data_IF_026405238181
#
_entry.id   IF_026405238181
#
_cell.length_a   1.000
_cell.length_b   1.000
_cell.length_c   1.000
_cell.angle_alpha   90.00
_cell.angle_beta   90.00
_cell.angle_gamma   90.00
#
_symmetry.space_group_name_H-M   'P 1'
#
loop_
_entity.id
_entity.type
_entity.pdbx_description
1 polymer ?
#
# COMPACT_ATOMS: atom_id res chain seq x y z
N UNK A 1 -2.46 -17.38 -6.88
CA UNK A 1 -0.76 -17.72 -6.43
C UNK A 1 -0.18 -18.70 -6.89
N UNK A 2 -0.76 -20.09 -7.26
CA UNK A 2 -0.58 -21.40 -7.08
C UNK A 2 -0.39 -21.83 -8.69
N UNK A 3 -0.92 -20.88 -9.21
CA UNK A 3 -1.07 -20.97 -10.96
C UNK A 3 0.66 -20.09 -11.28
N UNK A 4 0.98 -18.98 -10.39
CA UNK A 4 1.81 -18.32 -11.01
C UNK A 4 3.17 -18.79 -10.29
N UNK A 5 3.04 -19.45 -9.12
CA UNK A 5 4.72 -20.39 -8.76
C UNK A 5 4.73 -21.36 -9.71
N UNK A 6 3.85 -22.32 -10.36
CA UNK A 6 3.99 -22.78 -11.96
C UNK A 6 5.24 -22.29 -12.55
N UNK A 7 4.62 -20.88 -13.15
CA UNK A 7 5.05 -19.73 -14.28
C UNK A 7 6.31 -19.36 -13.90
N UNK A 8 6.80 -19.56 -12.35
CA UNK A 8 8.13 -18.86 -11.75
C UNK A 8 9.20 -19.94 -11.69
N UNK A 9 8.69 -21.54 -11.45
CA UNK A 9 9.39 -22.70 -11.84
C UNK A 9 9.87 -22.64 -13.03
N UNK A 10 9.06 -22.74 -13.62
CA UNK A 10 9.56 -22.82 -15.50
C UNK A 10 10.17 -21.47 -15.84
N UNK A 11 10.05 -20.36 -15.02
CA UNK A 11 10.57 -19.42 -15.28
C UNK A 11 12.49 -19.44 -14.95
N UNK A 12 12.86 -21.19 -14.42
CA UNK A 12 13.97 -20.93 -13.51
C UNK A 12 14.33 -20.03 -12.43
N UNK A 13 13.32 -19.87 -11.89
CA UNK A 13 13.49 -19.04 -10.20
C UNK A 13 12.57 -20.07 -9.05
N UNK A 14 12.62 -19.55 -8.31
CA UNK A 14 11.89 -20.40 -7.27
C UNK A 14 11.32 -19.62 -5.99
N UNK A 15 10.25 -19.73 -5.86
CA UNK A 15 9.67 -18.82 -4.67
C UNK A 15 8.38 -19.91 -3.88
N UNK A 16 8.44 -19.48 -2.62
CA UNK A 16 7.54 -20.23 -1.60
C UNK A 16 6.50 -19.26 -0.94
N UNK A 17 5.08 -19.87 -1.15
CA UNK A 17 4.18 -19.67 0.01
C UNK A 17 4.54 -18.98 1.11
N UNK A 18 3.76 -17.82 1.56
CA UNK A 18 3.74 -17.56 3.08
C UNK A 18 3.36 -18.22 4.10
N UNK A 19 3.44 -18.71 5.37
CA UNK A 19 2.57 -19.70 6.23
C UNK A 19 0.64 -18.68 5.92
N UNK A 20 1.12 -17.51 6.76
CA UNK A 20 -0.07 -16.57 7.27
C UNK A 20 -0.24 -15.92 6.40
N UNK A 21 -0.08 -15.44 5.02
CA UNK A 21 -0.49 -14.81 4.29
C UNK A 21 -0.77 -15.19 2.91
N UNK A 22 -1.77 -15.55 2.72
CA UNK A 22 -2.60 -16.63 1.64
C UNK A 22 -2.21 -15.89 0.35
N UNK A 23 -2.07 -14.84 -0.33
CA UNK A 23 -1.50 -14.36 -1.72
C UNK A 23 -0.03 -14.44 -1.30
N UNK A 24 0.98 -14.36 -0.52
CA UNK A 24 2.02 -13.95 -0.78
C UNK A 24 3.28 -14.91 -0.97
N UNK A 25 3.80 -14.57 -1.67
CA UNK A 25 4.84 -15.36 -2.50
C UNK A 25 6.63 -14.90 -2.14
N UNK A 26 7.18 -15.80 -1.30
CA UNK A 26 8.66 -15.24 -1.17
C UNK A 26 9.74 -15.99 -2.18
N UNK A 27 9.99 -14.63 -2.60
CA UNK A 27 11.29 -15.25 -3.78
C UNK A 27 12.46 -16.26 -3.33
N UNK A 28 12.89 -17.26 -3.49
CA UNK A 28 14.22 -17.91 -2.89
C UNK A 28 15.65 -16.45 -3.22
N UNK A 29 15.45 -16.34 -4.15
CA UNK A 29 16.28 -15.13 -4.41
C UNK A 29 15.77 -13.80 -4.84
N UNK A 30 16.29 -12.79 -4.95
CA UNK A 30 15.99 -11.63 -5.28
C UNK A 30 16.15 -10.97 -6.33
N UNK A 31 15.05 -11.43 -7.20
CA UNK A 31 15.34 -10.59 -8.95
C UNK A 31 14.12 -9.21 -8.94
N UNK A 32 15.15 -8.05 -10.37
CA UNK A 32 13.99 -7.39 -10.39
C UNK A 32 12.96 -7.95 -11.06
N UNK A 33 12.02 -6.58 -10.85
CA UNK A 33 10.56 -6.89 -11.39
C UNK A 33 10.59 -7.32 -12.24
N UNK A 34 10.97 -6.74 -13.90
CA UNK A 34 10.92 -6.84 -15.28
C UNK A 34 11.10 -8.56 -15.32
N UNK A 35 12.08 -9.02 -14.46
CA UNK A 35 12.32 -10.36 -14.70
C UNK A 35 11.50 -11.25 -14.29
N UNK A 36 10.21 -10.83 -13.79
CA UNK A 36 9.31 -11.80 -12.45
C UNK A 36 8.20 -11.73 -13.89
N UNK A 37 8.01 -13.30 -14.18
CA UNK A 37 6.82 -13.69 -14.62
C UNK A 37 5.43 -12.70 -15.00
N UNK A 38 4.75 -12.09 -16.00
CA UNK A 38 3.56 -11.43 -16.00
C UNK A 38 3.75 -9.94 -15.25
N UNK A 39 4.78 -9.68 -14.76
CA UNK A 39 4.93 -8.02 -14.06
C UNK A 39 4.29 -7.18 -14.68
N UNK A 40 4.78 -7.00 -16.01
CA UNK A 40 4.36 -5.77 -16.90
C UNK A 40 2.78 -6.16 -16.93
N UNK A 41 2.29 -7.63 -17.50
CA UNK A 41 1.22 -7.61 -17.36
C UNK A 41 0.09 -7.54 -16.26
N UNK A 42 0.87 -6.90 -15.35
CA UNK A 42 -0.23 -6.87 -14.10
C UNK A 42 -0.89 -8.40 -13.22
N UNK A 43 0.09 -9.38 -13.39
CA UNK A 43 0.06 -10.86 -12.86
C UNK A 43 0.37 -10.48 -11.33
N UNK A 44 1.14 -9.83 -10.94
CA UNK A 44 2.01 -10.02 -9.57
C UNK A 44 2.43 -8.55 -9.40
N UNK A 45 2.47 -8.06 -8.01
CA UNK A 45 2.94 -6.91 -7.11
C UNK A 45 3.66 -7.10 -6.42
N UNK A 46 4.74 -6.40 -6.44
CA UNK A 46 6.10 -6.86 -4.91
C UNK A 46 5.10 -5.27 -3.46
N UNK A 47 5.21 -6.41 -2.77
CA UNK A 47 4.71 -6.15 -1.28
C UNK A 47 5.67 -6.66 -0.40
N UNK A 48 5.48 -5.93 0.80
CA UNK A 48 5.61 -6.85 2.46
C UNK A 48 4.31 -7.72 2.69
N UNK A 49 4.78 -8.92 2.83
CA UNK A 49 4.06 -9.34 3.75
C UNK A 49 3.12 -9.06 4.82
N UNK A 50 3.54 -8.29 5.48
CA UNK A 50 2.94 -8.04 6.64
C UNK A 50 1.89 -6.85 6.47
N UNK A 51 2.22 -5.87 4.91
CA UNK A 51 1.12 -4.74 4.41
C UNK A 51 0.33 -5.63 3.84
N UNK A 52 0.13 -6.83 3.60
CA UNK A 52 -0.55 -7.92 2.62
C UNK A 52 -1.75 -8.27 3.62
N UNK A 53 -1.46 -7.87 4.90
CA UNK A 53 -2.34 -8.72 6.07
C UNK A 53 -2.87 -7.38 6.79
N UNK A 54 -3.23 -6.26 5.93
CA UNK A 54 -3.83 -5.01 6.26
C UNK A 54 -5.40 -5.66 5.71
N UNK A 55 -5.34 -6.00 4.73
CA UNK A 55 -6.29 -6.46 3.89
C UNK A 55 -7.60 -7.28 4.79
N UNK A 56 -7.06 -7.88 5.73
CA UNK A 56 -7.45 -9.08 6.69
C UNK A 56 -8.43 -8.17 7.49
N UNK A 57 -8.51 -7.11 7.94
CA UNK A 57 -8.45 -5.87 9.27
C UNK A 57 -8.92 -4.68 8.64
N UNK A 58 -8.68 -4.42 7.02
CA UNK A 58 -9.60 -3.64 6.37
C UNK A 58 -11.41 -4.23 5.94
N UNK A 59 -10.97 -5.10 5.62
CA UNK A 59 -11.75 -6.37 4.90
C UNK A 59 -12.80 -5.38 3.87
N UNK A 60 -12.44 -4.60 2.90
CA UNK A 60 -12.72 -4.17 1.69
C UNK A 60 -14.13 -5.01 1.36
N UNK A 61 -15.40 -4.00 0.62
CA UNK A 61 -16.16 -4.72 0.36
C UNK A 61 -16.49 -3.99 -1.13
N UNK A 62 -17.27 -4.84 -2.28
CA UNK A 62 -17.61 -3.57 -3.28
C UNK A 62 -19.05 -2.95 -2.91
N UNK A 63 -18.83 -1.58 -3.88
CA UNK A 63 -19.59 -0.56 -3.22
C UNK A 63 -19.37 0.34 -2.29
N UNK A 64 -18.46 -0.10 -1.48
CA UNK A 64 -17.75 0.58 -0.24
C UNK A 64 -16.75 1.74 -0.68
N UNK A 65 -17.47 3.13 -0.61
CA UNK A 65 -16.04 4.23 -0.59
C UNK A 65 -14.82 4.39 0.57
N UNK A 66 -13.85 4.03 -0.23
CA UNK A 66 -12.72 3.20 0.71
C UNK A 66 -11.39 4.83 0.67
N UNK A 67 -10.73 4.97 1.71
CA UNK A 67 -9.82 5.79 1.77
C UNK A 67 -8.30 5.19 1.98
N UNK A 68 -7.45 5.40 1.02
CA UNK A 68 -6.07 4.83 1.77
C UNK A 68 -5.24 6.21 1.48
N UNK A 69 -4.97 6.47 2.55
CA UNK A 69 -4.41 7.77 3.21
C UNK A 69 -3.00 7.61 2.99
N UNK A 70 -1.60 8.64 2.62
CA UNK A 70 -0.76 7.81 2.85
C UNK A 70 -0.43 6.92 1.73
N UNK A 71 -0.68 6.75 0.62
CA UNK A 71 -1.11 5.57 -0.29
C UNK A 71 0.00 5.34 -1.04
N UNK A 72 1.37 6.83 -1.32
CA UNK A 72 2.19 6.05 -2.13
C UNK A 72 3.22 5.29 -2.05
N UNK A 73 3.61 3.98 -2.27
CA UNK A 73 3.29 3.55 -3.85
C UNK A 73 2.20 3.46 -4.67
N UNK A 74 1.26 2.96 -3.89
CA UNK A 74 -0.16 2.70 -4.21
C UNK A 74 -0.40 1.16 -4.47
N UNK A 75 0.77 0.16 -3.24
CA UNK A 75 0.38 -1.34 -3.40
C UNK A 75 -0.56 -1.71 -2.58
N UNK A 76 -1.13 -0.79 -1.27
CA UNK A 76 -2.44 -1.12 -0.60
C UNK A 76 -3.50 -0.69 -1.20
N UNK A 77 -3.54 0.41 -2.22
CA UNK A 77 -4.72 1.11 -2.86
C UNK A 77 -5.22 -0.30 -4.17
N UNK A 78 -3.82 -1.42 -4.73
CA UNK A 78 -3.77 -1.80 -5.56
C UNK A 78 -4.77 -2.98 -5.08
N UNK A 79 -4.06 -3.67 -3.66
CA UNK A 79 -4.57 -4.69 -3.16
C UNK A 79 -5.90 -4.44 -2.74
N UNK A 80 -6.34 -3.32 -2.37
CA UNK A 80 -7.66 -2.91 -1.67
C UNK A 80 -8.53 -3.53 -3.13
N UNK A 81 -8.56 -2.82 -4.53
CA UNK A 81 -9.27 -3.19 -5.92
C UNK A 81 -8.85 -4.60 -6.15
N UNK A 82 -7.78 -5.13 -5.67
CA UNK A 82 -7.54 -6.69 -5.85
C UNK A 82 -9.04 -7.75 -4.91
N UNK A 83 -9.16 -6.80 -3.69
CA UNK A 83 -9.81 -7.99 -3.01
C UNK A 83 -11.57 -7.62 -3.51
N UNK A 84 -11.58 -6.01 -3.44
CA UNK A 84 -13.03 -5.73 -3.48
C UNK A 84 -12.89 -4.51 -5.06
N UNK A 85 -13.27 -5.20 -6.15
CA UNK A 85 -12.84 -4.35 -7.33
C UNK A 85 -14.27 -3.15 -8.19
N UNK A 86 -15.26 -3.11 -7.23
CA UNK A 86 -16.35 -2.44 -7.49
C UNK A 86 -16.30 -1.50 -6.40
N UNK A 87 -14.93 -1.24 -5.29
CA UNK A 87 -14.84 -0.44 -4.45
C UNK A 87 -14.33 0.70 -5.10
N UNK A 88 -15.11 1.77 -4.44
CA UNK A 88 -14.66 3.70 -4.81
C UNK A 88 -13.67 4.26 -3.98
N UNK A 89 -12.41 3.52 -4.40
CA UNK A 89 -11.09 4.32 -3.79
C UNK A 89 -10.39 5.24 -4.10
N UNK A 90 -10.25 6.26 -3.01
CA UNK A 90 -9.62 7.39 -3.11
C UNK A 90 -8.11 7.03 -2.07
N UNK A 91 -7.21 7.06 -3.38
CA UNK A 91 -5.86 7.09 -2.82
C UNK A 91 -5.26 9.08 -2.75
N UNK A 92 -4.97 8.75 -1.24
CA UNK A 92 -4.12 9.93 -1.05
C UNK A 92 -2.57 10.18 -0.75
N UNK A 93 -1.92 11.02 -1.08
CA UNK A 93 -0.58 11.25 -0.81
C UNK A 93 -0.33 12.98 -0.71
N UNK A 94 0.86 13.26 0.20
CA UNK A 94 1.28 14.37 -0.20
C UNK A 94 2.17 14.76 -1.42
N UNK A 95 2.65 13.77 -1.18
CA UNK A 95 4.12 13.62 -2.39
C UNK A 95 3.48 13.26 -3.66
N UNK A 96 3.33 14.71 -4.73
CA UNK A 96 3.09 14.12 -6.04
C UNK A 96 3.68 13.90 -6.78
N UNK A 97 5.18 13.78 -6.51
CA UNK A 97 6.17 12.30 -7.29
C UNK A 97 6.26 11.37 -7.01
N UNK A 98 5.53 10.88 -5.56
CA UNK A 98 5.38 8.95 -5.12
C UNK A 98 4.18 8.84 -5.68
N UNK A 99 3.09 9.98 -6.00
CA UNK A 99 1.73 9.78 -6.55
C UNK A 99 1.97 8.83 -8.46
N UNK A 100 2.87 10.03 -8.81
CA UNK A 100 2.89 9.17 -9.91
C UNK A 100 3.33 7.48 -9.89
N UNK A 101 3.77 6.79 -8.96
CA UNK A 101 3.93 5.37 -8.83
C UNK A 101 2.96 4.71 -8.63
N UNK A 102 1.98 5.80 -7.88
CA UNK A 102 0.16 5.11 -7.80
C UNK A 102 -0.28 5.06 -8.81
N UNK A 103 -0.07 6.35 -10.31
CA UNK A 103 -0.44 5.84 -11.65
C UNK A 103 -0.11 4.91 -12.44
N UNK A 104 1.00 4.88 -12.30
CA UNK A 104 1.79 3.78 -12.64
C UNK A 104 1.42 2.39 -12.28
N UNK A 105 1.28 1.89 -11.35
CA UNK A 105 0.87 0.89 -10.64
C UNK A 105 -0.73 0.33 -11.09
N UNK A 106 -1.39 1.46 -10.84
CA UNK A 106 -2.81 0.92 -11.47
C UNK A 106 -3.38 1.08 -12.63
N UNK A 107 -2.53 1.78 -13.45
CA UNK A 107 -2.52 1.60 -15.14
C UNK A 107 -1.69 0.26 -15.63
N UNK A 108 -0.86 -0.29 -14.79
CA UNK A 108 -0.03 -1.53 -15.31
C UNK A 108 -0.79 -2.70 -14.45
N UNK A 109 -1.72 -2.68 -13.80
CA UNK A 109 -2.64 -3.49 -13.58
C UNK A 109 -4.02 -3.46 -13.96
N UNK A 110 -4.55 -2.28 -14.92
CA UNK A 110 -6.07 -2.13 -15.05
C UNK A 110 -6.43 -1.68 -14.12
N UNK A 111 -6.37 -1.15 -12.90
CA UNK A 111 -7.57 -0.66 -11.89
C UNK A 111 -7.49 0.94 -11.86
N UNK A 112 -8.42 1.34 -11.17
CA UNK A 112 -9.22 2.69 -11.23
C UNK A 112 -9.13 2.49 -9.63
N UNK A 113 -8.54 4.26 -9.40
CA UNK A 113 -8.89 4.56 -8.25
C UNK A 113 -9.02 6.33 -8.33
N UNK A 114 -9.42 7.35 -7.71
CA UNK A 114 -9.32 8.28 -7.53
C UNK A 114 -8.17 8.51 -6.86
N UNK A 115 -6.76 9.25 -7.50
CA UNK A 115 -5.89 9.68 -6.95
C UNK A 115 -5.89 11.20 -6.57
N UNK A 116 -5.43 11.47 -5.46
CA UNK A 116 -5.44 13.19 -5.22
C UNK A 116 -4.10 13.37 -3.97
N UNK A 117 -3.70 14.58 -4.75
CA UNK A 117 -2.57 15.15 -3.58
C UNK A 117 -3.10 16.07 -2.51
N UNK A 118 -2.52 15.16 -1.20
CA UNK A 118 -3.37 15.89 -0.20
C UNK A 118 -2.77 15.80 1.35
N UNK A 119 -2.45 16.55 2.14
CA UNK A 119 -2.11 16.69 3.61
C UNK A 119 -3.08 15.65 4.35
N UNK A 120 -3.04 14.54 4.86
CA UNK A 120 -3.85 14.14 5.76
C UNK A 120 -4.21 14.75 6.98
N UNK A 121 -3.58 15.79 7.42
CA UNK A 121 -3.89 16.79 8.80
C UNK A 121 -5.27 17.60 7.95
N UNK A 122 -5.24 17.63 6.68
CA UNK A 122 -6.36 18.68 5.94
C UNK A 122 -6.96 18.12 5.75
N UNK A 123 -8.11 17.37 5.89
CA UNK A 123 -8.71 16.30 4.76
C UNK A 123 -9.84 17.04 4.10
N UNK A 124 -10.57 18.27 4.90
CA UNK A 124 -11.66 19.26 4.13
C UNK A 124 -10.76 20.07 2.47
N UNK A 125 -9.31 20.26 2.57
CA UNK A 125 -8.99 20.47 1.57
C UNK A 125 -9.24 19.69 0.19
N UNK A 126 -9.04 17.83 0.71
CA UNK A 126 -8.79 17.81 -0.77
C UNK A 126 -10.43 16.13 -0.94
N UNK A 127 -11.15 16.41 0.22
CA UNK A 127 -12.37 15.33 0.42
C UNK A 127 -13.68 16.33 1.10
N UNK A 128 -13.43 17.36 1.32
CA UNK A 128 -14.64 18.14 2.11
C UNK A 128 -15.15 17.70 2.85
N UNK A 129 -16.74 17.68 3.00
CA UNK A 129 -17.21 16.62 3.82
C UNK A 129 -17.42 15.49 3.55
N UNK A 130 -16.81 14.94 2.27
CA UNK A 130 -17.38 13.46 2.17
C UNK A 130 -16.56 12.42 3.32
N UNK A 131 -17.39 11.45 3.73
CA UNK A 131 -17.14 10.46 4.48
C UNK A 131 -16.49 8.74 3.66
N UNK A 132 -16.18 8.24 4.98
CA UNK A 132 -15.45 6.71 3.64
C UNK A 132 -16.34 5.40 4.67
N UNK A 133 -16.46 4.76 4.29
CA UNK A 133 -16.79 3.52 4.87
C UNK A 133 -15.87 2.66 5.79
N UNK A 134 -14.34 2.85 4.86
CA UNK A 134 -13.56 2.10 5.73
C UNK A 134 -12.47 3.22 4.96
N UNK A 135 -11.50 3.44 6.09
CA UNK A 135 -9.95 4.44 6.14
C UNK A 135 -8.77 3.19 6.05
N UNK A 136 -8.03 3.50 5.59
CA UNK A 136 -6.76 2.83 5.63
C UNK A 136 -5.93 4.20 5.75
N UNK A 137 -5.41 3.92 7.18
CA UNK A 137 -4.38 5.14 7.16
C UNK A 137 -2.84 4.24 7.23
N UNK A 138 -2.28 4.02 6.11
CA UNK A 138 -0.73 4.29 6.20
C UNK A 138 0.27 5.50 6.61
N UNK A 139 0.50 5.84 7.78
CA UNK A 139 0.93 7.10 8.33
C UNK A 139 2.47 6.95 8.10
N UNK A 140 2.90 8.33 8.30
CA UNK A 140 4.40 8.17 7.81
C UNK A 140 5.08 7.58 9.56
N UNK A 141 5.77 7.01 9.14
CA UNK A 141 6.63 6.19 10.57
C UNK A 141 8.13 6.14 10.34
N UNK A 142 8.72 6.21 11.62
CA UNK A 142 10.16 5.59 11.84
C UNK A 142 10.64 4.86 10.88
N UNK A 143 9.80 4.18 10.44
CA UNK A 143 10.49 2.97 9.20
C UNK A 143 11.21 1.49 9.94
N UNK A 144 11.29 1.73 11.17
CA UNK A 144 12.41 0.51 12.20
C UNK A 144 11.73 -0.55 11.69
N UNK A 145 10.80 -0.88 11.28
CA UNK A 145 10.26 -2.04 11.55
C UNK A 145 10.93 -3.15 10.04
N UNK A 146 11.74 -1.89 9.13
CA UNK A 146 12.04 -2.00 8.13
C UNK A 146 13.46 -2.11 7.78
N UNK A 147 14.12 -2.03 8.75
CA UNK A 147 15.63 -1.99 9.20
C UNK A 147 16.11 -3.00 8.31
N UNK A 148 15.91 -4.20 8.64
CA UNK A 148 16.22 -5.44 7.70
C UNK A 148 16.89 -5.10 6.07
N UNK A 149 15.73 -4.73 5.79
CA UNK A 149 15.85 -4.18 4.11
C UNK A 149 16.56 -2.89 3.89
N UNK A 150 17.00 -2.20 4.84
CA UNK A 150 16.97 -0.66 5.04
C UNK A 150 18.13 -0.44 6.59
N UNK A 151 19.37 -1.20 6.22
CA UNK A 151 20.15 -0.97 7.30
C UNK A 151 20.60 0.14 7.51
N UNK A 152 20.61 1.49 6.61
CA UNK A 152 20.68 2.55 6.79
C UNK A 152 20.14 3.24 7.62
N UNK A 153 18.72 3.18 8.05
CA UNK A 153 17.94 3.76 9.04
C UNK A 153 19.04 3.83 10.42
N UNK A 154 19.04 2.88 11.01
CA UNK A 154 20.15 3.13 12.10
C UNK A 154 21.04 3.59 12.34
N UNK A 155 21.12 4.59 11.25
CA UNK A 155 22.40 5.70 11.04
C UNK A 155 21.60 7.17 11.26
N UNK A 156 20.76 6.60 9.92
CA UNK A 156 20.16 7.90 9.74
C UNK A 156 19.05 8.51 11.05
N UNK A 157 18.50 7.66 11.66
CA UNK A 157 17.45 8.44 12.52
C UNK A 157 17.94 8.48 13.46
N UNK A 158 17.10 9.94 14.20
CA UNK A 158 17.92 10.45 15.71
C UNK A 158 16.52 10.26 16.49
N UNK A 159 16.88 10.19 17.65
CA UNK A 159 15.61 10.44 19.03
C UNK A 159 14.60 11.09 18.64
N UNK A 160 15.09 12.34 18.34
CA UNK A 160 13.97 13.67 17.72
C UNK A 160 12.90 12.59 17.30
N UNK A 161 13.33 12.45 15.81
CA UNK A 161 12.26 11.86 14.57
C UNK A 161 11.12 11.07 15.60
N UNK A 162 11.47 10.02 16.61
CA UNK A 162 10.07 9.60 16.92
C UNK A 162 8.77 10.17 17.56
N UNK A 163 9.29 11.43 18.93
CA UNK A 163 8.37 12.39 19.19
C UNK A 163 7.40 12.83 18.32
N UNK A 164 7.82 13.55 16.89
CA UNK A 164 7.78 14.50 15.97
C UNK A 164 6.72 13.35 15.15
N UNK A 165 7.43 12.26 14.42
CA UNK A 165 6.56 11.35 13.81
C UNK A 165 5.44 10.68 14.68
N UNK A 166 5.39 10.51 15.68
CA UNK A 166 4.05 10.07 16.79
C UNK A 166 2.90 11.54 16.67
N UNK A 167 3.57 12.81 17.29
CA UNK A 167 2.77 13.93 17.01
C UNK A 167 1.84 13.91 15.43
N UNK A 168 2.85 13.90 14.34
CA UNK A 168 2.12 13.83 13.08
C UNK A 168 1.33 12.92 12.78
N UNK A 169 1.52 12.01 13.13
CA UNK A 169 0.38 10.48 13.44
C UNK A 169 -0.74 10.62 14.19
N UNK A 170 -0.68 11.23 15.21
CA UNK A 170 -2.13 11.75 16.02
C UNK A 170 -2.65 12.78 15.43
N UNK A 171 -2.07 13.86 14.68
CA UNK A 171 -2.59 14.74 14.13
C UNK A 171 -3.53 14.26 12.55
N UNK A 172 -2.89 13.65 12.05
CA UNK A 172 -3.88 12.82 10.78
C UNK A 172 -4.55 12.18 11.08
N UNK A 173 -4.36 11.11 12.34
CA UNK A 173 -5.44 10.57 12.93
C UNK A 173 -6.69 11.09 13.25
N UNK A 174 -6.72 12.25 14.41
CA UNK A 174 -8.09 12.95 14.91
C UNK A 174 -8.34 13.92 13.73
N UNK A 175 -7.75 14.32 12.27
CA UNK A 175 -8.02 15.30 11.25
C UNK A 175 -9.18 14.05 10.39
N UNK A 176 -8.58 12.64 10.45
CA UNK A 176 -9.13 11.57 9.01
C UNK A 176 -10.55 11.21 10.25
N UNK A 177 -10.49 11.11 11.27
CA UNK A 177 -11.29 10.13 12.05
C UNK A 177 -12.72 10.32 11.90
N UNK A 178 -13.20 12.19 12.05
CA UNK A 178 -14.73 11.95 11.65
C UNK A 178 -15.03 11.71 9.82
N UNK A 179 -14.41 11.58 9.21
CA UNK A 179 -14.67 11.03 7.67
C UNK A 179 -15.27 9.68 7.80
N UNK A 180 -14.79 9.41 8.68
CA UNK A 180 -15.25 7.40 8.65
C UNK A 180 -16.70 7.33 9.61
N UNK A 181 -17.51 6.76 8.93
CA UNK A 181 -18.79 6.19 8.94
C UNK A 181 -18.89 5.65 10.35
#
# INVERSE_FOLDING_TARGET
RDSWLALLDEAGMKGFPHADYPDAVRLETPAPVHALPGFEDGWVTVQDASAQGCMTWLAPQNGEHILDLCAAPGGKTTHILEVAPEAQVVAVDIDEQRLSRVYDNLKRLGMKATVKQGDGRYPSQWCGEQQFDRILLDAPCSATGVIRRHPDIKWLRRDRDIPELAQLQSEILDAIWPHLK
#
